data_IF_998558166546
#
_entry.id   IF_998558166546
#
_cell.length_a   1.000
_cell.length_b   1.000
_cell.length_c   1.000
_cell.angle_alpha   90.00
_cell.angle_beta   90.00
_cell.angle_gamma   90.00
#
_symmetry.space_group_name_H-M   'P 1'
#
loop_
_entity.id
_entity.type
_entity.pdbx_description
1 polymer ?
#
# COMPACT_ATOMS: atom_id res chain seq x y z
N UNK A 1 -40.19 27.76 3.11
CA UNK A 1 -40.45 28.68 4.11
C UNK A 1 -39.56 27.27 5.12
N UNK A 2 -38.45 27.79 6.15
CA UNK A 2 -37.89 28.72 6.38
C UNK A 2 -36.45 28.31 6.56
N UNK A 3 -35.55 29.20 6.37
CA UNK A 3 -33.94 29.26 6.62
C UNK A 3 -33.47 29.88 7.74
N UNK A 4 -32.70 29.35 8.35
CA UNK A 4 -31.60 29.59 8.82
C UNK A 4 -30.31 29.37 9.17
N UNK A 5 -28.73 29.57 8.17
CA UNK A 5 -28.39 30.73 8.65
C UNK A 5 -27.61 30.58 10.04
N UNK A 6 -25.99 30.62 9.67
CA UNK A 6 -24.80 31.03 9.77
C UNK A 6 -24.41 31.50 11.63
N UNK A 7 -23.10 31.68 11.73
CA UNK A 7 -21.80 31.82 11.48
C UNK A 7 -21.22 31.62 12.72
N UNK A 8 -19.72 31.30 13.07
CA UNK A 8 -18.93 32.28 13.47
C UNK A 8 -17.82 31.78 13.35
N UNK A 9 -16.77 32.65 12.37
CA UNK A 9 -15.09 32.40 12.51
C UNK A 9 -14.63 32.72 13.76
N UNK A 10 -13.61 32.32 14.04
CA UNK A 10 -12.83 32.71 14.89
C UNK A 10 -11.33 33.19 14.32
N UNK A 11 -10.60 34.18 14.45
CA UNK A 11 -9.50 34.38 14.01
C UNK A 11 -8.57 34.89 15.21
N UNK A 12 -7.55 34.35 15.42
CA UNK A 12 -6.03 34.81 15.68
C UNK A 12 -5.51 34.41 15.79
N UNK A 13 -4.27 34.22 15.34
CA UNK A 13 -3.34 35.52 15.39
C UNK A 13 -2.07 35.50 16.24
N UNK A 14 -1.00 34.75 15.68
CA UNK A 14 0.41 34.82 16.66
C UNK A 14 1.60 34.82 15.70
N UNK A 15 2.36 36.25 15.27
CA UNK A 15 3.38 36.04 14.44
C UNK A 15 4.01 36.38 16.04
N UNK A 16 5.62 36.09 16.50
CA UNK A 16 6.67 36.30 16.95
C UNK A 16 7.79 35.40 17.14
N UNK A 17 8.81 36.16 16.74
CA UNK A 17 9.89 35.96 16.49
C UNK A 17 10.94 34.83 17.63
N UNK A 18 11.61 33.72 17.14
CA UNK A 18 13.12 33.36 18.27
C UNK A 18 14.04 32.76 17.13
N UNK A 19 14.79 32.80 16.29
CA UNK A 19 16.37 32.92 16.56
C UNK A 19 16.93 32.33 17.15
N UNK A 20 17.60 31.71 16.20
CA UNK A 20 19.10 31.10 16.58
C UNK A 20 19.11 29.92 17.65
N UNK A 21 19.35 28.40 17.46
CA UNK A 21 19.94 27.81 17.98
C UNK A 21 20.51 26.52 16.80
N UNK A 22 21.63 27.08 15.87
CA UNK A 22 22.48 26.13 15.38
C UNK A 22 24.22 26.33 15.64
N UNK A 23 24.24 27.27 16.15
CA UNK A 23 26.22 27.65 16.49
C UNK A 23 26.34 26.48 17.73
N UNK A 24 25.56 25.43 18.60
CA UNK A 24 26.06 24.69 19.16
C UNK A 24 26.54 22.91 18.82
N UNK A 25 25.97 22.60 17.29
CA UNK A 25 26.38 21.37 17.48
C UNK A 25 27.63 21.69 16.04
N UNK A 26 27.74 22.58 15.55
CA UNK A 26 29.29 22.80 14.79
C UNK A 26 30.81 22.73 15.63
N UNK A 27 30.21 23.06 16.90
CA UNK A 27 31.57 22.93 17.97
C UNK A 27 31.64 21.44 18.60
N UNK A 28 30.77 20.87 18.30
CA UNK A 28 30.67 19.65 18.81
C UNK A 28 31.89 18.54 17.81
N UNK A 29 31.50 18.56 16.36
CA UNK A 29 32.20 18.11 15.23
C UNK A 29 33.67 18.38 15.01
N UNK A 30 34.39 19.36 15.71
CA UNK A 30 35.41 19.86 15.57
C UNK A 30 36.79 19.43 16.81
N UNK A 31 35.76 19.13 17.93
CA UNK A 31 36.89 18.58 19.14
C UNK A 31 37.30 16.79 19.27
N UNK A 32 36.85 16.26 18.47
CA UNK A 32 37.17 14.54 18.21
C UNK A 32 38.22 14.20 17.06
N UNK A 33 38.72 15.33 16.59
CA UNK A 33 39.83 14.38 15.31
C UNK A 33 40.96 14.43 15.51
N UNK A 34 41.59 14.29 16.65
CA UNK A 34 42.88 14.58 16.65
C UNK A 34 43.62 13.24 17.57
N UNK A 35 43.54 12.00 17.32
CA UNK A 35 44.62 10.62 17.66
C UNK A 35 44.11 9.24 16.54
N UNK A 36 45.09 9.32 15.81
CA UNK A 36 45.47 7.83 15.81
C UNK A 36 45.22 7.18 14.33
N UNK A 37 45.82 6.55 13.54
CA UNK A 37 46.14 6.47 11.90
C UNK A 37 45.63 4.82 12.42
N UNK A 38 44.87 4.15 11.49
CA UNK A 38 44.76 2.61 11.08
C UNK A 38 44.25 2.90 9.70
N UNK A 39 45.36 2.09 8.46
CA UNK A 39 45.24 1.80 7.31
C UNK A 39 43.71 0.49 7.37
N UNK A 40 43.74 0.83 5.95
CA UNK A 40 42.89 -0.26 4.84
C UNK A 40 41.62 -1.28 5.76
N UNK A 41 40.69 -1.13 5.36
CA UNK A 41 39.71 -1.85 4.45
C UNK A 41 38.30 -0.81 3.82
N UNK A 42 38.71 -0.96 2.24
CA UNK A 42 37.74 -0.54 1.64
C UNK A 42 37.13 -1.60 1.52
N UNK A 43 36.46 -2.03 2.38
CA UNK A 43 35.52 -3.65 2.51
C UNK A 43 34.16 -3.06 1.19
N UNK A 44 35.03 -4.13 0.11
CA UNK A 44 33.93 -3.91 -1.13
C UNK A 44 32.74 -4.69 -0.81
N UNK A 45 31.72 -3.48 -0.08
CA UNK A 45 30.55 -3.92 -0.22
C UNK A 45 29.79 -4.71 -1.57
N UNK A 46 29.86 -6.04 -1.76
CA UNK A 46 29.41 -6.76 -2.48
C UNK A 46 27.81 -6.47 -2.53
N UNK A 47 27.37 -6.60 -3.63
CA UNK A 47 25.85 -5.68 -3.79
C UNK A 47 24.83 -6.95 -2.57
N UNK A 48 24.67 -6.00 -1.44
CA UNK A 48 23.86 -6.70 -0.30
C UNK A 48 22.51 -7.05 -1.47
N UNK A 49 22.50 -8.50 -1.54
CA UNK A 49 20.87 -8.79 -2.21
C UNK A 49 19.61 -8.43 -1.48
N UNK A 50 19.33 -7.35 -1.80
CA UNK A 50 17.72 -7.11 -1.05
C UNK A 50 16.82 -7.98 -0.62
N UNK A 51 16.77 -8.85 0.54
CA UNK A 51 16.01 -9.86 0.45
C UNK A 51 14.94 -8.85 0.56
N UNK A 52 13.94 -9.39 -0.28
CA UNK A 52 12.52 -8.67 -1.37
C UNK A 52 11.70 -8.90 0.16
N UNK A 53 10.99 -8.28 1.10
CA UNK A 53 9.96 -8.69 2.07
C UNK A 53 8.62 -9.76 1.40
N UNK A 54 9.07 -11.07 1.99
CA UNK A 54 7.96 -12.59 1.02
C UNK A 54 7.08 -11.32 1.61
N UNK A 55 5.71 -12.02 0.88
CA UNK A 55 4.37 -11.94 0.90
C UNK A 55 3.78 -12.73 1.82
N UNK A 56 2.69 -12.14 2.25
CA UNK A 56 2.23 -12.68 3.83
C UNK A 56 1.05 -13.64 3.07
N UNK A 57 0.97 -14.80 4.40
CA UNK A 57 0.37 -15.86 3.55
C UNK A 57 -1.03 -15.45 3.51
N UNK A 58 -1.94 -14.55 4.13
CA UNK A 58 -2.70 -14.47 3.63
C UNK A 58 -2.99 -13.99 1.69
N UNK A 59 -2.26 -13.25 1.56
CA UNK A 59 -1.50 -13.05 -0.25
C UNK A 59 -1.57 -14.28 -0.91
N UNK A 60 -0.57 -14.53 -0.35
CA UNK A 60 0.26 -16.05 -0.94
C UNK A 60 -0.86 -17.22 -1.49
N UNK A 61 -1.89 -16.71 -0.44
CA UNK A 61 -3.15 -18.11 -0.67
C UNK A 61 -4.07 -17.31 -1.76
N UNK A 62 -4.38 -16.19 -1.64
CA UNK A 62 -5.33 -15.44 -2.58
C UNK A 62 -4.96 -15.46 -4.24
N UNK A 63 -4.09 -15.19 -4.05
CA UNK A 63 -2.89 -14.68 -5.76
C UNK A 63 -2.38 -15.83 -5.55
N UNK A 64 -2.55 -17.35 -5.14
CA UNK A 64 -1.75 -18.39 -5.62
C UNK A 64 -0.34 -18.15 -6.13
N UNK A 65 0.56 -17.48 -5.16
CA UNK A 65 1.65 -16.50 -5.40
C UNK A 65 2.17 -15.87 -4.42
N UNK A 66 3.82 -16.70 -4.14
CA UNK A 66 4.69 -15.63 -3.50
C UNK A 66 5.24 -14.06 -3.90
N UNK A 67 4.20 -13.09 -4.64
CA UNK A 67 4.55 -12.06 -5.26
C UNK A 67 4.89 -10.92 -4.19
N UNK A 68 6.13 -10.27 -4.21
CA UNK A 68 5.97 -8.75 -3.70
C UNK A 68 5.13 -7.39 -4.53
N UNK A 69 3.92 -7.44 -3.99
CA UNK A 69 2.88 -6.76 -4.57
C UNK A 69 3.02 -5.37 -4.66
N UNK A 70 4.51 -4.66 -4.33
CA UNK A 70 4.63 -3.60 -4.03
C UNK A 70 5.81 -3.00 -5.34
N UNK A 71 6.39 -4.18 -5.55
CA UNK A 71 7.59 -4.27 -6.91
C UNK A 71 6.83 -5.10 -7.96
N UNK A 72 5.60 -5.64 -8.30
CA UNK A 72 5.29 -6.07 -9.45
C UNK A 72 4.86 -5.24 -10.61
N UNK A 73 5.40 -5.64 -11.65
CA UNK A 73 5.25 -4.60 -12.85
C UNK A 73 3.70 -4.64 -13.27
N UNK A 74 3.55 -3.32 -14.44
CA UNK A 74 2.47 -3.09 -14.50
C UNK A 74 1.67 -4.63 -15.30
N UNK A 75 2.15 -5.09 -15.96
CA UNK A 75 2.03 -6.15 -17.02
C UNK A 75 1.58 -7.39 -16.41
N UNK A 76 2.33 -7.63 -14.78
CA UNK A 76 1.79 -9.11 -14.07
C UNK A 76 0.75 -8.32 -13.60
N UNK A 77 0.04 -7.37 -13.22
CA UNK A 77 -1.43 -6.99 -12.67
C UNK A 77 -2.37 -7.85 -13.16
N UNK A 78 -2.69 -7.59 -14.20
CA UNK A 78 -4.06 -8.13 -14.94
C UNK A 78 -3.75 -10.27 -14.50
N UNK A 79 -2.84 -10.61 -14.38
CA UNK A 79 -2.86 -11.98 -14.18
C UNK A 79 -2.66 -12.26 -12.66
N UNK A 80 -2.58 -11.37 -11.71
CA UNK A 80 -3.16 -11.60 -10.61
C UNK A 80 -4.03 -11.07 -9.39
N UNK A 81 -4.55 -10.62 -10.61
CA UNK A 81 -6.43 -10.06 -10.57
C UNK A 81 -7.33 -11.13 -10.81
N UNK A 82 -6.69 -11.76 -11.93
CA UNK A 82 -7.71 -13.41 -12.95
C UNK A 82 -7.39 -14.17 -11.24
N UNK A 83 -6.03 -14.59 -11.11
CA UNK A 83 -5.91 -15.86 -10.36
C UNK A 83 -6.54 -15.14 -8.86
N UNK A 84 -6.62 -13.75 -8.03
CA UNK A 84 -7.52 -13.48 -7.15
C UNK A 84 -9.06 -13.79 -7.37
N UNK A 85 -9.52 -13.95 -8.50
CA UNK A 85 -11.03 -13.40 -8.53
C UNK A 85 -11.21 -15.25 -8.90
N UNK A 86 -10.52 -15.61 -9.79
CA UNK A 86 -10.41 -17.29 -9.40
C UNK A 86 -10.63 -17.83 -8.13
N UNK A 87 -9.71 -17.85 -7.30
CA UNK A 87 -9.53 -18.27 -5.70
C UNK A 87 -11.19 -17.53 -4.87
N UNK A 88 -11.42 -16.11 -5.68
CA UNK A 88 -12.86 -15.88 -4.68
C UNK A 88 -13.74 -16.88 -5.00
N UNK A 89 -14.30 -17.34 -6.72
CA UNK A 89 -15.12 -17.77 -7.42
C UNK A 89 -15.29 -19.13 -6.36
N UNK A 90 -13.94 -19.68 -6.38
CA UNK A 90 -13.76 -21.59 -5.94
C UNK A 90 -14.10 -21.27 -4.67
N UNK A 91 -13.91 -20.71 -3.63
CA UNK A 91 -13.93 -20.74 -2.20
C UNK A 91 -15.14 -20.14 -1.43
N UNK A 92 -15.60 -18.94 -1.79
CA UNK A 92 -16.27 -18.01 -1.17
C UNK A 92 -17.79 -18.40 -0.58
N UNK A 93 -18.12 -19.50 -1.41
CA UNK A 93 -19.30 -20.35 -0.14
C UNK A 93 -19.19 -20.84 1.08
N UNK A 94 -17.76 -21.32 0.94
CA UNK A 94 -17.22 -21.46 2.68
C UNK A 94 -17.10 -20.60 3.60
N UNK A 95 -16.88 -19.13 2.98
CA UNK A 95 -15.98 -18.22 3.62
C UNK A 95 -17.16 -17.42 4.82
N UNK A 96 -16.49 -17.69 5.80
CA UNK A 96 -16.48 -16.26 7.06
C UNK A 96 -16.44 -14.93 6.68
N UNK A 97 -17.33 -14.29 7.87
CA UNK A 97 -16.41 -12.77 7.77
C UNK A 97 -15.18 -12.60 7.51
N UNK A 98 -14.66 -13.31 8.53
CA UNK A 98 -13.25 -12.91 8.28
C UNK A 98 -12.52 -12.86 6.94
N UNK A 99 -12.34 -13.96 6.14
CA UNK A 99 -12.13 -14.46 4.95
C UNK A 99 -12.54 -13.50 4.36
N UNK A 100 -13.99 -13.11 4.29
CA UNK A 100 -14.46 -11.78 3.05
C UNK A 100 -13.19 -10.55 3.42
N UNK A 101 -13.12 -10.43 4.04
CA UNK A 101 -12.39 -8.87 4.79
C UNK A 101 -10.45 -9.16 4.49
N UNK A 102 -10.36 -10.44 5.19
CA UNK A 102 -9.00 -10.77 4.13
C UNK A 102 -8.61 -10.72 2.51
N UNK A 103 -9.81 -11.34 2.10
CA UNK A 103 -10.14 -11.03 0.53
C UNK A 103 -10.06 -8.86 0.25
N UNK A 104 -10.72 -8.57 0.56
CA UNK A 104 -10.89 -7.55 0.17
C UNK A 104 -9.55 -6.37 0.51
N UNK A 105 -9.05 -7.01 1.86
CA UNK A 105 -7.61 -6.57 1.98
C UNK A 105 -6.46 -6.68 1.13
N UNK A 106 -6.72 -7.83 0.33
CA UNK A 106 -6.01 -8.18 -0.66
C UNK A 106 -6.29 -7.44 -1.81
N UNK A 107 -7.56 -6.93 -2.60
CA UNK A 107 -8.23 -6.13 -3.48
C UNK A 107 -7.37 -5.34 -3.30
N UNK A 108 -7.72 -4.59 -1.95
CA UNK A 108 -7.21 -3.19 -1.81
C UNK A 108 -5.91 -2.49 -1.92
N UNK A 109 -4.92 -4.06 -1.43
CA UNK A 109 -3.15 -3.43 -2.34
C UNK A 109 -2.88 -3.96 -3.75
N UNK A 110 -3.84 -5.34 -4.25
CA UNK A 110 -4.04 -4.97 -5.69
C UNK A 110 -4.14 -3.62 -6.34
N UNK A 111 -5.27 -3.04 -5.66
CA UNK A 111 -6.03 -1.90 -6.30
C UNK A 111 -4.74 -0.38 -6.03
N UNK A 112 -4.31 -0.09 -4.70
CA UNK A 112 -3.08 0.19 -4.72
C UNK A 112 -2.02 0.69 -5.90
N UNK A 113 -1.25 -1.22 -5.72
CA UNK A 113 -0.54 -1.05 -6.78
C UNK A 113 -0.80 -0.79 -8.16
N UNK A 114 -2.48 -0.98 -8.36
CA UNK A 114 -2.66 -0.51 -9.84
C UNK A 114 -2.54 0.50 -10.22
N UNK A 115 -3.27 1.31 -9.15
CA UNK A 115 -2.79 2.94 -9.23
C UNK A 115 -1.58 3.94 -9.64
N UNK A 116 -0.63 2.88 -9.17
CA UNK A 116 0.98 3.17 -9.59
C UNK A 116 0.98 3.22 -10.72
N UNK A 117 0.91 2.12 -11.30
CA UNK A 117 1.26 1.80 -12.29
C UNK A 117 0.26 1.87 -13.85
N UNK A 118 -0.88 1.40 -13.21
CA UNK A 118 -1.64 1.36 -14.50
C UNK A 118 -1.72 2.29 -16.36
N UNK A 119 -0.98 3.21 -15.95
CA UNK A 119 -0.68 4.16 -17.28
C UNK A 119 0.64 3.50 -18.03
N UNK A 120 1.01 1.86 -17.85
CA UNK A 120 2.22 1.73 -18.60
C UNK A 120 1.44 0.31 -19.34
N UNK A 121 -0.41 -0.02 -18.63
CA UNK A 121 -1.33 -0.80 -19.59
C UNK A 121 -2.19 -0.46 -20.06
N UNK A 122 -2.08 -1.54 -21.71
CA UNK A 122 -3.03 -0.83 -22.77
C UNK A 122 -4.51 -0.62 -22.15
N UNK A 123 -5.44 -0.39 -22.83
CA UNK A 123 -6.71 0.45 -22.49
C UNK A 123 -7.38 -1.17 -22.27
N UNK A 124 -7.09 -2.26 -22.83
CA UNK A 124 -7.89 -3.27 -22.61
C UNK A 124 -7.32 -4.42 -21.48
N UNK A 125 -6.02 -4.08 -21.15
CA UNK A 125 -5.68 -4.82 -19.49
C UNK A 125 -6.74 -3.43 -18.74
N UNK A 126 -6.28 -2.46 -18.95
CA UNK A 126 -6.90 -2.10 -17.81
C UNK A 126 -8.54 -2.12 -17.38
N UNK A 127 -9.75 -2.34 -18.64
CA UNK A 127 -10.77 -2.77 -18.78
C UNK A 127 -10.91 -3.63 -17.84
N UNK A 128 -9.93 -4.88 -17.83
CA UNK A 128 -10.12 -6.27 -17.76
C UNK A 128 -9.68 -6.30 -16.21
N UNK A 129 -9.08 -5.38 -15.52
CA UNK A 129 -8.54 -5.17 -14.30
C UNK A 129 -10.04 -4.48 -13.75
N UNK A 130 -10.59 -3.43 -14.12
CA UNK A 130 -11.92 -3.34 -13.68
C UNK A 130 -13.44 -3.95 -13.76
N UNK A 131 -12.80 -4.97 -14.67
CA UNK A 131 -13.82 -5.80 -14.45
C UNK A 131 -14.11 -6.92 -13.48
N UNK A 132 -12.33 -7.61 -13.14
CA UNK A 132 -12.42 -8.47 -11.97
C UNK A 132 -12.63 -7.66 -10.41
N UNK A 133 -12.46 -6.29 -11.06
CA UNK A 133 -12.73 -5.25 -9.39
C UNK A 133 -14.61 -5.45 -9.32
N UNK A 134 -15.46 -5.39 -10.48
CA UNK A 134 -16.59 -4.98 -10.14
C UNK A 134 -17.32 -6.34 -9.96
N UNK A 135 -16.08 -7.68 -10.62
CA UNK A 135 -16.94 -8.62 -9.90
C UNK A 135 -16.67 -9.13 -8.36
N UNK A 136 -15.63 -8.76 -8.15
CA UNK A 136 -15.54 -9.01 -6.75
C UNK A 136 -16.63 -8.69 -5.36
N UNK A 137 -17.02 -7.30 -6.07
CA UNK A 137 -18.23 -6.21 -4.92
C UNK A 137 -19.07 -6.87 -5.67
N UNK A 138 -19.69 -7.60 -6.88
CA UNK A 138 -20.70 -7.98 -6.84
C UNK A 138 -21.07 -9.26 -6.25
N UNK A 139 -19.91 -10.07 -5.86
CA UNK A 139 -20.04 -11.24 -4.95
C UNK A 139 -20.30 -11.29 -3.78
N UNK A 140 -18.71 -9.78 -3.37
CA UNK A 140 -19.43 -9.89 -2.04
C UNK A 140 -20.75 -8.88 -1.66
N UNK A 141 -21.28 -8.32 -2.32
CA UNK A 141 -22.58 -7.24 -2.57
C UNK A 141 -23.83 -8.60 -2.00
N UNK A 142 -23.87 -9.95 -3.31
CA UNK A 142 -24.69 -10.94 -3.11
C UNK A 142 -24.82 -11.55 -1.64
N UNK A 143 -23.48 -11.81 -1.25
CA UNK A 143 -22.94 -12.35 0.41
C UNK A 143 -23.73 -11.76 1.33
N UNK A 144 -23.97 -10.27 1.46
CA UNK A 144 -24.18 -8.96 2.26
C UNK A 144 -25.45 -8.96 2.09
N UNK A 145 -26.22 -9.42 1.43
CA UNK A 145 -27.33 -9.57 0.81
C UNK A 145 -28.51 -10.67 1.51
N UNK A 146 -27.56 -12.05 1.47
CA UNK A 146 -27.90 -13.10 1.96
C UNK A 146 -27.74 -13.21 3.31
N UNK A 147 -26.94 -12.42 3.81
CA UNK A 147 -26.85 -12.11 5.21
C UNK A 147 -27.94 -11.49 5.90
N UNK A 148 -28.38 -11.07 5.11
CA UNK A 148 -29.44 -9.63 5.92
C UNK A 148 -30.86 -10.57 6.34
N UNK A 149 -31.34 -11.58 5.08
CA UNK A 149 -32.07 -12.38 5.16
C UNK A 149 -32.23 -13.53 5.80
N UNK A 150 -30.84 -14.40 6.03
CA UNK A 150 -30.64 -15.21 6.94
C UNK A 150 -30.79 -14.31 8.47
#
# INVERSE_FOLDING_TARGET
MKSASFFLLFVAGLSSAAQAQSSTQDELLKRGELTGSRPSARAAAGPAVRRQPASDPVQQHFLNSDVNLAQTSAYQLPDLYERFIATTRDERRGWNAQQWEAAAQVLARLNQRYEQVRTDLPLEERLRVRSFQGEFHALRGARNVQEKLD
#
